data_IF_478989963310
#
_entry.id   IF_478989963310
#
_cell.length_a   1.000
_cell.length_b   1.000
_cell.length_c   1.000
_cell.angle_alpha   90.00
_cell.angle_beta   90.00
_cell.angle_gamma   90.00
#
_symmetry.space_group_name_H-M   'P 1'
#
loop_
_entity.id
_entity.type
_entity.pdbx_description
1 polymer ?
#
# COMPACT_ATOMS: atom_id res chain seq x y z
N UNK A 1 -10.33 5.50 -3.14
CA UNK A 1 -10.30 6.79 -3.04
C UNK A 1 -9.33 7.88 -2.36
N UNK A 2 -8.90 7.58 -1.09
CA UNK A 2 -8.29 8.53 -0.78
C UNK A 2 -6.75 8.78 -1.41
N UNK A 3 -6.22 7.58 -1.29
CA UNK A 3 -4.80 7.68 -2.32
C UNK A 3 -4.95 8.80 -3.56
N UNK A 4 -5.99 8.94 -4.53
CA UNK A 4 -6.17 9.64 -5.61
C UNK A 4 -6.78 11.11 -4.98
N UNK A 5 -7.28 11.70 -4.31
CA UNK A 5 -7.73 12.56 -3.06
C UNK A 5 -6.17 13.23 -2.71
N UNK A 6 -5.55 12.72 -2.07
CA UNK A 6 -4.36 12.75 -1.70
C UNK A 6 -3.23 13.16 -2.85
N UNK A 7 -3.32 12.46 -3.42
CA UNK A 7 -2.35 12.69 -5.03
C UNK A 7 -2.54 13.77 -5.64
N UNK A 8 -4.27 14.33 -5.92
CA UNK A 8 -4.41 15.52 -6.35
C UNK A 8 -3.63 16.21 -5.80
N UNK A 9 -3.94 16.48 -4.24
CA UNK A 9 -3.70 17.94 -3.35
C UNK A 9 -1.89 17.97 -3.68
N UNK A 10 -1.49 17.05 -3.31
CA UNK A 10 0.14 17.10 -3.37
C UNK A 10 0.62 17.65 -4.79
N UNK A 11 0.20 17.03 -5.73
CA UNK A 11 0.40 17.48 -6.87
C UNK A 11 -0.10 18.96 -7.62
N UNK A 12 -0.97 19.51 -7.21
CA UNK A 12 -1.93 20.75 -6.72
C UNK A 12 -2.39 20.36 -8.53
N UNK A 13 -2.95 18.94 -8.77
CA UNK A 13 -3.70 19.04 -10.00
C UNK A 13 -5.59 18.42 -9.75
N UNK A 14 -5.92 18.25 -11.11
CA UNK A 14 -7.29 17.67 -10.81
C UNK A 14 -7.84 16.60 -11.50
N UNK A 15 -7.98 15.98 -11.03
CA UNK A 15 -8.29 14.19 -11.39
C UNK A 15 -9.89 14.14 -11.51
N UNK A 16 -10.58 13.15 -12.39
CA UNK A 16 -12.03 12.47 -12.38
C UNK A 16 -11.36 10.78 -11.38
N UNK A 17 -12.45 11.18 -10.56
CA UNK A 17 -12.32 9.59 -9.23
C UNK A 17 -13.15 8.74 -10.29
N UNK A 18 -13.06 7.96 -10.59
CA UNK A 18 -13.57 6.37 -11.32
C UNK A 18 -13.76 5.47 -10.10
N UNK A 19 -14.53 5.43 -9.52
CA UNK A 19 -14.51 4.21 -8.49
C UNK A 19 -15.23 2.92 -9.25
N UNK A 20 -13.61 1.88 -8.44
CA UNK A 20 -13.74 0.49 -8.91
C UNK A 20 -13.99 -0.75 -7.47
N UNK A 21 -14.40 -1.16 -7.45
CA UNK A 21 -14.90 -2.78 -6.31
C UNK A 21 -13.38 -3.08 -5.85
N UNK A 22 -12.44 -2.76 -6.85
CA UNK A 22 -11.01 -3.15 -6.57
C UNK A 22 -9.97 -3.40 -7.97
N UNK A 23 -9.13 -3.88 -8.09
CA UNK A 23 -7.73 -3.94 -8.59
C UNK A 23 -7.96 -4.66 -9.80
N UNK A 24 -9.36 -5.92 -9.23
CA UNK A 24 -9.80 -6.99 -10.42
C UNK A 24 -10.54 -5.94 -11.91
N UNK A 25 -11.30 -5.26 -11.47
CA UNK A 25 -12.33 -4.15 -12.31
C UNK A 25 -10.94 -3.04 -12.90
N UNK A 26 -10.48 -2.36 -12.01
CA UNK A 26 -9.46 -1.38 -12.14
C UNK A 26 -8.44 -1.31 -13.55
N UNK A 27 -7.76 -2.84 -13.05
CA UNK A 27 -6.83 -2.58 -13.82
C UNK A 27 -7.36 -3.11 -15.63
N UNK A 28 -8.00 -4.19 -15.92
CA UNK A 28 -9.08 -4.29 -17.30
C UNK A 28 -9.36 -3.00 -17.67
N UNK A 29 -9.92 -1.84 -16.88
CA UNK A 29 -10.45 -0.65 -17.70
C UNK A 29 -9.33 0.24 -17.42
N UNK A 30 -7.78 0.24 -16.92
CA UNK A 30 -6.93 0.91 -17.88
C UNK A 30 -6.61 0.17 -18.89
N UNK A 31 -6.63 -0.77 -19.19
CA UNK A 31 -5.72 -1.48 -20.15
C UNK A 31 -6.81 -1.40 -21.29
N UNK A 32 -7.75 -1.67 -21.40
CA UNK A 32 -9.43 -0.95 -21.99
C UNK A 32 -9.28 0.19 -22.45
N UNK A 33 -7.97 1.13 -21.88
CA UNK A 33 -8.57 2.44 -22.08
C UNK A 33 -9.67 3.23 -21.16
N UNK A 34 -10.32 2.57 -20.68
CA UNK A 34 -11.49 3.28 -20.24
C UNK A 34 -11.26 4.47 -19.09
N UNK A 35 -10.01 3.96 -18.95
CA UNK A 35 -9.36 5.68 -17.50
C UNK A 35 -7.66 5.76 -18.48
N UNK A 36 -7.01 6.71 -18.04
CA UNK A 36 -5.92 7.56 -18.40
C UNK A 36 -4.82 7.05 -17.33
N UNK A 37 -5.26 6.53 -15.62
CA UNK A 37 -4.30 6.63 -15.18
C UNK A 37 -4.73 5.67 -14.10
N UNK A 38 -4.10 5.09 -13.26
CA UNK A 38 -4.44 3.93 -12.08
C UNK A 38 -3.57 4.42 -10.90
N UNK A 39 -4.29 4.89 -9.45
CA UNK A 39 -3.42 4.21 -8.27
C UNK A 39 -4.02 3.06 -8.02
N UNK A 40 -3.03 1.96 -8.14
CA UNK A 40 -2.93 0.29 -7.73
C UNK A 40 -1.67 0.18 -6.60
N UNK A 41 -1.75 -1.31 -6.65
CA UNK A 41 -0.59 -1.75 -5.75
C UNK A 41 0.28 -2.34 -6.54
N UNK A 42 1.57 -2.09 -6.00
CA UNK A 42 2.73 -1.95 -6.80
C UNK A 42 3.03 -4.26 -6.83
N UNK A 43 1.91 -4.75 -6.87
CA UNK A 43 2.04 -5.91 -7.43
C UNK A 43 1.24 -6.21 -8.57
N UNK A 44 0.18 -5.48 -9.10
CA UNK A 44 0.07 -5.02 -10.31
C UNK A 44 0.57 -4.62 -11.30
N UNK A 45 1.47 -3.55 -11.00
CA UNK A 45 2.55 -2.65 -11.75
C UNK A 45 3.61 -4.08 -11.89
N UNK A 46 4.10 -4.69 -11.05
CA UNK A 46 4.72 -6.01 -11.21
C UNK A 46 4.33 -7.17 -12.09
N UNK A 47 2.85 -7.64 -12.16
CA UNK A 47 2.22 -8.42 -12.57
C UNK A 47 2.02 -7.99 -13.93
N UNK A 48 1.46 -6.64 -14.50
CA UNK A 48 0.84 -6.00 -16.00
C UNK A 48 2.68 -5.36 -16.41
N UNK A 49 3.66 -5.64 -15.63
CA UNK A 49 4.63 -4.55 -16.07
C UNK A 49 5.23 -4.23 -17.59
N UNK A 50 4.64 -5.23 -19.02
CA UNK A 50 4.66 -4.94 -20.54
C UNK A 50 3.50 -4.50 -20.64
N UNK A 51 2.15 -4.18 -19.71
CA UNK A 51 0.97 -4.18 -20.46
C UNK A 51 0.55 -2.56 -19.87
N UNK A 52 1.31 -2.15 -19.03
CA UNK A 52 1.07 -0.55 -18.20
C UNK A 52 2.43 -0.05 -17.95
N UNK A 53 2.59 0.97 -18.03
CA UNK A 53 3.83 1.87 -17.08
C UNK A 53 3.81 2.70 -15.84
N UNK A 54 4.42 2.03 -15.11
CA UNK A 54 4.03 2.47 -13.60
C UNK A 54 4.91 3.79 -13.69
N UNK A 55 4.28 4.80 -13.20
CA UNK A 55 4.65 5.70 -13.07
C UNK A 55 5.87 6.46 -12.05
N UNK A 56 5.06 6.16 -10.66
CA UNK A 56 6.37 6.04 -9.55
C UNK A 56 5.49 5.52 -8.61
N UNK A 57 6.32 5.34 -7.46
CA UNK A 57 5.82 4.15 -6.48
C UNK A 57 5.61 4.95 -5.15
N UNK A 58 4.29 5.46 -4.18
CA UNK A 58 4.30 5.48 -3.05
C UNK A 58 5.06 5.04 -2.20
N UNK A 59 5.81 5.08 -1.71
CA UNK A 59 7.29 4.14 -0.55
C UNK A 59 8.25 5.51 -0.35
N UNK A 60 8.52 4.87 0.52
CA UNK A 60 9.98 5.85 1.43
C UNK A 60 11.08 5.16 0.30
N UNK A 61 11.63 3.67 -0.06
CA UNK A 61 12.20 3.61 -0.75
C UNK A 61 11.79 2.79 -2.20
N UNK A 62 12.67 2.71 -3.36
CA UNK A 62 12.00 2.37 -4.93
C UNK A 62 11.82 0.33 -4.35
N UNK A 63 10.68 0.14 -5.12
CA UNK A 63 10.47 -1.33 -5.01
C UNK A 63 11.40 -2.41 -5.62
N UNK A 64 12.31 -3.09 -5.01
CA UNK A 64 13.44 -4.11 -5.92
C UNK A 64 12.85 -4.80 -7.30
N UNK A 65 12.04 -5.02 -7.34
CA UNK A 65 11.14 -5.75 -8.74
C UNK A 65 10.86 -4.61 -9.82
N UNK A 66 11.00 -3.14 -9.66
CA UNK A 66 10.50 -2.24 -10.07
C UNK A 66 11.94 -1.26 -9.74
N UNK A 67 12.99 -1.29 -10.53
CA UNK A 67 14.42 -0.79 -10.13
C UNK A 67 14.07 0.79 -10.48
N UNK A 68 13.87 1.16 -11.55
CA UNK A 68 13.85 2.07 -12.18
C UNK A 68 12.61 3.10 -12.65
N UNK A 69 11.62 2.79 -11.56
CA UNK A 69 10.48 3.77 -11.45
C UNK A 69 10.65 4.36 -9.77
N UNK A 70 10.89 5.54 -10.45
CA UNK A 70 11.00 6.41 -8.68
C UNK A 70 9.98 6.82 -7.45
N UNK A 71 10.13 6.95 -6.78
CA UNK A 71 9.45 6.85 -5.47
C UNK A 71 8.61 8.29 -6.30
N UNK A 72 7.29 8.57 -5.43
CA UNK A 72 6.87 10.05 -5.39
C UNK A 72 7.68 10.85 -4.38
N UNK A 73 8.66 10.88 -3.34
CA UNK A 73 9.71 11.50 -2.76
C UNK A 73 10.72 12.18 -3.54
N UNK A 74 11.02 10.66 -4.60
CA UNK A 74 12.49 11.33 -5.21
C UNK A 74 11.79 12.34 -6.57
N UNK A 75 10.62 12.46 -7.03
CA UNK A 75 10.19 13.44 -7.48
C UNK A 75 9.52 14.56 -7.10
N UNK A 76 10.10 14.67 -5.72
CA UNK A 76 9.54 15.92 -4.92
C UNK A 76 7.98 15.89 -4.21
N UNK A 77 7.69 14.73 -4.32
CA UNK A 77 6.23 14.96 -3.52
C UNK A 77 6.46 14.17 -2.15
N UNK A 78 5.57 14.73 -1.13
CA UNK A 78 6.16 13.90 -0.02
C UNK A 78 4.46 13.19 -0.15
N UNK A 79 4.49 12.09 -0.77
CA UNK A 79 3.51 10.94 -0.83
C UNK A 79 4.12 9.81 -0.86
N UNK A 80 3.58 9.14 0.62
CA UNK A 80 4.08 7.77 1.25
C UNK A 80 2.70 7.20 1.55
N UNK A 81 2.22 6.19 0.61
CA UNK A 81 1.07 5.75 0.91
C UNK A 81 1.26 3.94 0.90
N UNK A 82 0.06 2.95 1.63
CA UNK A 82 0.38 2.02 1.64
C UNK A 82 -0.89 0.88 1.49
N UNK A 83 -1.42 -0.41 1.28
CA UNK A 83 -1.92 -1.39 1.17
C UNK A 83 -1.30 -2.48 2.34
N UNK A 84 -1.86 -1.88 3.80
CA UNK A 84 -0.94 -3.17 5.11
C UNK A 84 -1.85 -4.54 5.31
N UNK A 85 -1.28 -5.27 5.47
CA UNK A 85 -1.74 -6.66 6.07
C UNK A 85 -0.80 -7.03 7.20
N UNK A 86 -1.74 -7.44 7.83
CA UNK A 86 -1.59 -8.19 8.68
C UNK A 86 -2.59 -9.63 9.50
N UNK A 87 -2.32 -9.53 11.24
CA UNK A 87 -3.28 -10.55 11.65
C UNK A 87 -3.69 -9.72 13.02
N UNK A 88 -5.16 -9.88 13.19
CA UNK A 88 -5.95 -9.57 14.37
C UNK A 88 -6.90 -10.53 15.01
N UNK A 89 -6.44 -10.41 16.42
CA UNK A 89 -7.74 -11.53 17.07
C UNK A 89 -8.63 -10.76 17.93
N UNK A 90 -9.78 -11.69 18.14
CA UNK A 90 -11.02 -11.02 18.95
C UNK A 90 -10.66 -10.44 20.02
N UNK A 91 -11.17 -9.29 20.56
CA UNK A 91 -11.39 -9.05 21.93
C UNK A 91 -11.32 -9.90 23.00
N UNK A 92 -10.54 -9.86 23.59
CA UNK A 92 -10.17 -10.74 25.24
C UNK A 92 -9.01 -11.93 24.95
N UNK A 93 -8.72 -12.32 23.44
CA UNK A 93 -7.65 -13.18 23.06
C UNK A 93 -6.69 -13.56 24.24
N UNK A 94 -6.22 -14.39 24.63
CA UNK A 94 -5.40 -14.56 25.97
C UNK A 94 -4.03 -14.44 25.31
N UNK A 95 -3.30 -13.48 25.98
CA UNK A 95 -2.19 -12.95 25.50
C UNK A 95 -1.11 -14.18 24.81
N UNK A 96 -0.67 -15.38 25.55
CA UNK A 96 0.02 -16.09 25.28
C UNK A 96 -0.59 -17.18 23.74
N UNK A 97 -1.87 -16.67 23.29
CA UNK A 97 -2.32 -17.24 22.29
C UNK A 97 -2.06 -15.85 21.48
N UNK A 98 -2.21 -15.01 21.08
CA UNK A 98 -1.46 -13.57 20.18
C UNK A 98 -0.27 -13.63 20.43
N UNK A 99 0.58 -13.74 21.40
CA UNK A 99 2.00 -14.52 21.17
C UNK A 99 2.72 -15.15 20.55
N UNK A 100 2.18 -16.13 20.35
CA UNK A 100 2.11 -17.32 19.57
C UNK A 100 2.23 -17.00 18.05
N UNK A 101 0.60 -16.23 17.61
CA UNK A 101 0.70 -16.20 16.65
C UNK A 101 1.00 -15.09 16.16
N UNK A 102 1.83 -14.14 16.69
CA UNK A 102 2.91 -13.32 16.37
C UNK A 102 3.76 -13.80 16.06
N UNK A 103 4.54 -14.77 16.76
CA UNK A 103 5.97 -15.56 16.67
C UNK A 103 5.66 -16.49 15.53
N UNK A 104 4.60 -17.13 14.82
CA UNK A 104 4.99 -17.23 13.72
C UNK A 104 4.50 -17.02 12.27
N UNK A 105 4.16 -15.76 12.78
CA UNK A 105 3.74 -14.61 11.63
C UNK A 105 5.16 -14.07 11.23
N UNK A 106 6.00 -13.35 12.67
CA UNK A 106 7.55 -12.82 11.83
C UNK A 106 8.29 -13.95 11.91
N UNK A 107 8.36 -15.70 12.04
CA UNK A 107 8.85 -16.30 11.49
C UNK A 107 8.62 -16.65 10.67
N UNK A 108 7.74 -16.85 9.49
CA UNK A 108 7.33 -16.77 8.47
C UNK A 108 8.03 -15.36 7.76
N UNK A 109 7.55 -14.10 7.90
CA UNK A 109 8.47 -12.91 7.21
C UNK A 109 9.41 -13.41 6.93
N UNK A 110 10.43 -13.62 8.27
CA UNK A 110 11.80 -14.17 8.03
C UNK A 110 12.37 -15.09 7.29
N UNK A 111 11.43 -16.21 6.45
CA UNK A 111 11.84 -17.22 5.77
C UNK A 111 12.18 -16.70 4.17
N UNK A 112 13.73 -17.34 4.15
CA UNK A 112 13.92 -16.76 2.91
C UNK A 112 13.57 -16.79 1.69
N UNK A 113 12.46 -17.98 1.55
CA UNK A 113 11.88 -18.17 0.13
C UNK A 113 10.34 -17.12 0.55
N UNK A 114 10.11 -17.00 1.34
CA UNK A 114 8.69 -16.80 1.37
C UNK A 114 9.54 -14.88 1.03
N UNK A 115 10.08 -14.61 1.89
CA UNK A 115 10.80 -13.24 1.66
C UNK A 115 10.50 -12.64 0.06
N UNK A 116 11.76 -13.44 -0.58
CA UNK A 116 12.22 -13.46 -1.75
C UNK A 116 10.74 -13.49 -2.52
N UNK A 117 10.04 -14.37 -2.46
CA UNK A 117 8.82 -14.73 -3.42
C UNK A 117 7.86 -13.16 -3.33
N UNK A 118 7.52 -12.47 -2.03
CA UNK A 118 6.84 -11.33 -1.79
C UNK A 118 7.82 -10.10 -2.56
N UNK A 119 8.85 -10.18 -2.19
CA UNK A 119 9.67 -8.73 -3.17
C UNK A 119 9.51 -8.95 -4.83
N UNK A 120 9.62 -10.70 -5.28
CA UNK A 120 9.27 -10.86 -6.90
C UNK A 120 8.05 -10.64 -6.55
N UNK A 121 7.25 -10.68 -6.47
CA UNK A 121 5.95 -10.01 -6.88
C UNK A 121 5.57 -8.11 -6.21
N UNK A 122 6.53 -7.69 -5.97
CA UNK A 122 6.30 -6.60 -5.78
C UNK A 122 5.65 -5.94 -4.64
N UNK A 123 5.70 -6.99 -3.22
CA UNK A 123 5.65 -6.62 -2.16
C UNK A 123 6.42 -6.16 -1.61
N UNK A 124 6.61 -5.32 -0.40
CA UNK A 124 7.59 -4.93 0.65
C UNK A 124 6.88 -5.38 1.76
N UNK A 125 7.92 -6.33 2.93
CA UNK A 125 7.66 -7.18 4.02
C UNK A 125 8.07 -5.91 5.18
N UNK A 126 6.98 -5.52 5.94
CA UNK A 126 7.00 -4.47 6.68
C UNK A 126 6.88 -5.54 8.45
N UNK A 127 7.64 -6.19 8.81
CA UNK A 127 7.27 -7.02 10.76
C UNK A 127 7.61 -6.28 11.34
N UNK A 128 6.18 -6.35 11.89
CA UNK A 128 5.65 -5.95 13.46
C UNK A 128 5.43 -6.88 14.41
N UNK A 129 5.88 -6.93 15.33
CA UNK A 129 4.75 -7.24 16.78
C UNK A 129 4.05 -6.74 17.02
N UNK A 130 3.39 -7.39 17.92
CA UNK A 130 1.97 -6.78 18.69
C UNK A 130 1.63 -5.39 19.04
N UNK A 131 2.55 -4.93 19.70
CA UNK A 131 2.85 -3.92 20.49
C UNK A 131 3.22 -2.69 19.25
N UNK A 132 3.88 -2.79 18.26
CA UNK A 132 4.32 -2.20 17.07
C UNK A 132 3.05 -2.07 15.96
N UNK A 133 2.31 -2.99 15.81
CA UNK A 133 1.34 -2.78 14.91
C UNK A 133 0.18 -2.29 15.54
N UNK A 134 -0.17 -2.07 17.03
CA UNK A 134 -0.82 -1.32 17.14
C UNK A 134 -0.69 0.40 17.53
N UNK A 135 0.58 0.67 17.46
CA UNK A 135 1.15 1.66 17.55
C UNK A 135 1.29 2.41 15.87
N UNK A 136 1.44 1.50 15.20
CA UNK A 136 1.40 1.73 13.51
C UNK A 136 -0.06 1.91 13.03
N UNK A 137 -1.20 0.78 13.89
CA UNK A 137 -2.67 1.21 13.78
C UNK A 137 -3.05 2.86 14.06
N UNK A 138 -2.90 3.26 15.84
CA UNK A 138 -3.13 4.32 15.43
C UNK A 138 -2.55 5.69 14.94
N UNK A 139 -1.05 5.56 14.48
CA UNK A 139 -0.32 6.47 13.66
C UNK A 139 -1.33 6.32 12.05
N UNK A 140 -1.50 5.61 11.63
CA UNK A 140 -2.29 5.71 10.78
C UNK A 140 -3.69 6.17 10.72
N UNK A 141 -4.87 6.02 11.85
CA UNK A 141 -5.92 6.52 12.36
C UNK A 141 -5.77 8.17 12.53
N UNK A 142 -4.93 8.63 13.05
CA UNK A 142 -4.38 9.54 12.94
C UNK A 142 -4.04 10.80 11.78
N UNK A 143 -3.43 10.01 10.82
CA UNK A 143 -2.61 10.39 9.29
C UNK A 143 -4.38 10.57 8.78
N UNK A 144 -5.14 9.49 8.63
CA UNK A 144 -6.22 9.15 7.66
C UNK A 144 -7.23 10.47 8.28
N UNK A 145 -7.67 10.48 9.52
CA UNK A 145 -8.14 11.53 10.19
C UNK A 145 -7.74 13.27 9.75
N UNK A 146 -6.39 13.24 9.59
CA UNK A 146 -6.44 14.34 8.76
C UNK A 146 -6.81 14.88 7.28
N UNK A 147 -6.27 13.75 7.14
CA UNK A 147 -6.58 13.78 5.43
C UNK A 147 -8.35 13.99 5.73
N UNK A 148 -8.85 13.20 6.29
CA UNK A 148 -10.44 13.59 6.04
C UNK A 148 -11.04 14.59 6.52
N UNK A 149 -10.62 15.47 7.38
CA UNK A 149 -10.76 16.58 7.65
C UNK A 149 -10.32 17.59 6.59
N UNK A 150 -9.26 17.58 5.85
CA UNK A 150 -9.09 18.84 5.15
C UNK A 150 -9.72 18.70 4.14
N UNK A 151 -9.79 17.32 3.66
CA UNK A 151 -10.67 17.28 2.10
C UNK A 151 -12.37 17.19 2.56
N UNK A 152 -12.73 17.03 3.65
CA UNK A 152 -13.96 18.23 4.42
C UNK A 152 -14.89 16.35 4.14
N UNK A 153 -14.53 15.56 4.99
CA UNK A 153 -15.14 14.56 4.72
C UNK A 153 -15.63 14.21 6.13
N UNK A 154 -14.91 14.63 7.21
CA UNK A 154 -15.05 14.57 8.47
C UNK A 154 -15.26 15.78 8.78
#
# INVERSE_FOLDING_TARGET
HLGTLEFNQTADIKTTYIPFTGSGEAVPALLGKHVTGLMTYTTMGVRHSDEMRVLAVAAEERVPAMPDVPTFKELGYDYIEGAYRGLAAPPGTPDDVVQKLAEANLAVNEMPSFKNKLQDMGFQIINMGPEESEEFIDDRITYYEEILKEVGLL
#
